data_IF_547026983587
#
_entry.id   IF_547026983587
#
_cell.length_a   1.000
_cell.length_b   1.000
_cell.length_c   1.000
_cell.angle_alpha   90.00
_cell.angle_beta   90.00
_cell.angle_gamma   90.00
#
_symmetry.space_group_name_H-M   'P 1'
#
loop_
_entity.id
_entity.type
_entity.pdbx_description
1 polymer ?
#
# COMPACT_ATOMS: atom_id res chain seq x y z
N UNK A 1 5.50 -17.39 17.89
CA UNK A 1 4.56 -16.64 17.80
C UNK A 1 3.31 -16.62 16.35
N UNK A 2 2.17 -16.65 16.41
CA UNK A 2 1.30 -16.48 15.60
C UNK A 2 1.16 -14.86 15.01
N UNK A 3 0.82 -14.63 13.50
CA UNK A 3 0.06 -13.10 13.26
C UNK A 3 -0.88 -13.65 13.73
N UNK A 4 -2.16 -12.71 13.79
CA UNK A 4 -3.82 -12.51 14.31
C UNK A 4 -4.37 -12.96 12.90
N UNK A 5 -5.47 -13.03 13.04
CA UNK A 5 -6.19 -12.82 11.98
C UNK A 5 -6.08 -11.70 10.56
N UNK A 6 -5.31 -12.22 9.63
CA UNK A 6 -5.53 -11.64 8.14
C UNK A 6 -6.56 -11.43 7.41
N UNK A 7 -7.56 -12.31 7.60
CA UNK A 7 -8.27 -12.93 6.22
C UNK A 7 -8.66 -11.69 5.57
N UNK A 8 -9.57 -10.96 6.34
CA UNK A 8 -9.83 -9.96 5.47
C UNK A 8 -9.06 -8.63 4.73
N UNK A 9 -9.95 -8.59 3.60
CA UNK A 9 -8.48 -7.56 2.74
C UNK A 9 -9.01 -6.10 3.26
N UNK A 10 -10.46 -5.39 2.80
CA UNK A 10 -10.77 -4.30 3.68
C UNK A 10 -11.09 -4.15 5.42
N UNK A 11 -10.37 -3.29 5.42
CA UNK A 11 -10.26 -2.72 7.11
C UNK A 11 -10.82 -1.43 7.37
N UNK A 12 -10.37 -0.49 6.75
CA UNK A 12 -10.49 0.61 7.68
C UNK A 12 -11.58 2.39 6.34
N UNK A 13 -10.69 1.50 5.12
CA UNK A 13 -11.04 2.14 4.45
C UNK A 13 -12.37 2.25 3.57
N UNK A 14 -13.67 3.65 3.59
CA UNK A 14 -14.56 3.31 2.97
C UNK A 14 -15.01 2.63 1.46
N UNK A 15 -15.72 2.17 1.43
CA UNK A 15 -16.31 0.72 0.41
C UNK A 15 -17.44 1.78 -0.53
N UNK A 16 -16.77 1.95 -1.51
CA UNK A 16 -17.84 2.05 -2.83
C UNK A 16 -18.17 0.65 -4.17
N UNK A 17 -19.14 0.15 -3.88
CA UNK A 17 -19.44 -0.75 -4.73
C UNK A 17 -19.90 -0.04 -6.30
N UNK A 18 -18.97 -0.57 -7.19
CA UNK A 18 -19.46 -0.39 -8.53
C UNK A 18 -20.05 -1.39 -9.18
N UNK A 19 -21.36 -1.56 -9.61
CA UNK A 19 -22.14 -2.24 -10.11
C UNK A 19 -22.68 -2.53 -11.55
N UNK A 20 -22.45 -3.73 -11.76
CA UNK A 20 -22.88 -3.39 -13.72
C UNK A 20 -24.98 -3.11 -13.91
N UNK A 21 -24.23 -1.96 -14.37
CA UNK A 21 -25.80 -1.27 -14.95
C UNK A 21 -25.42 -0.90 -16.62
N UNK A 22 -24.43 -1.57 -17.04
CA UNK A 22 -24.13 -0.78 -18.48
C UNK A 22 -23.79 0.52 -19.02
N UNK A 23 -23.76 1.85 -17.61
CA UNK A 23 -23.97 2.83 -17.83
C UNK A 23 -22.74 3.53 -17.27
N UNK A 24 -22.14 4.37 -18.01
CA UNK A 24 -20.83 5.78 -17.45
C UNK A 24 -21.62 6.50 -16.44
N UNK A 25 -20.82 6.21 -15.02
CA UNK A 25 -21.11 6.55 -13.90
C UNK A 25 -20.07 7.36 -13.31
N UNK A 26 -20.57 8.64 -12.59
CA UNK A 26 -19.14 9.01 -11.60
C UNK A 26 -19.42 8.63 -10.09
N UNK A 27 -17.96 8.40 -9.49
CA UNK A 27 -17.54 8.23 -8.32
C UNK A 27 -16.41 9.12 -7.41
N UNK A 28 -16.92 10.16 -6.41
CA UNK A 28 -16.33 10.74 -5.31
C UNK A 28 -15.48 10.03 -4.69
N UNK A 29 -14.17 9.65 -4.52
CA UNK A 29 -13.52 9.66 -3.55
C UNK A 29 -13.80 11.07 -1.84
N UNK A 30 -13.37 10.01 -1.12
CA UNK A 30 -13.39 10.74 0.02
C UNK A 30 -12.46 10.25 1.20
N UNK A 31 -11.35 10.73 1.85
CA UNK A 31 -10.86 10.01 2.35
C UNK A 31 -10.12 8.42 1.65
N UNK A 32 -9.47 7.59 2.58
CA UNK A 32 -9.14 6.23 2.03
C UNK A 32 -10.82 5.71 1.91
N UNK A 33 -10.36 5.24 0.40
CA UNK A 33 -11.62 4.90 -0.34
C UNK A 33 -11.42 3.50 -1.46
N UNK A 34 -12.57 2.49 -0.88
CA UNK A 34 -12.18 1.34 -1.80
C UNK A 34 -13.29 1.11 -2.61
N UNK A 35 -12.82 1.20 -4.46
CA UNK A 35 -13.89 0.95 -5.22
C UNK A 35 -14.10 -0.59 -5.62
N UNK A 36 -15.11 -1.37 -5.24
CA UNK A 36 -15.14 -2.45 -5.57
C UNK A 36 -15.60 -2.53 -6.88
N UNK A 37 -15.28 -3.16 -8.08
CA UNK A 37 -16.06 -3.87 -9.01
C UNK A 37 -16.68 -5.47 -8.72
N UNK A 38 -18.16 -4.67 -9.29
CA UNK A 38 -19.10 -6.33 -9.17
C UNK A 38 -18.30 -7.18 -10.68
N UNK A 39 -18.87 -8.28 -11.02
CA UNK A 39 -18.49 -9.32 -11.92
C UNK A 39 -18.92 -8.78 -12.93
N UNK A 40 -18.98 -8.30 -14.30
CA UNK A 40 -19.43 -7.97 -15.46
C UNK A 40 -19.87 -6.57 -15.79
N UNK A 41 -20.06 -6.31 -17.09
CA UNK A 41 -20.10 -5.52 -17.32
C UNK A 41 -20.51 -3.94 -16.60
N UNK A 42 -19.61 -3.17 -16.07
CA UNK A 42 -20.40 -2.04 -15.49
C UNK A 42 -19.98 -0.28 -15.74
N UNK A 43 -19.41 -0.29 -17.19
CA UNK A 43 -19.53 0.83 -17.97
C UNK A 43 -18.56 1.77 -18.17
N UNK A 44 -18.00 2.70 -18.97
CA UNK A 44 -17.27 3.22 -18.61
C UNK A 44 -16.77 4.65 -17.25
N UNK A 45 -16.63 4.53 -16.43
CA UNK A 45 -16.72 4.64 -15.32
C UNK A 45 -15.49 5.73 -14.98
N UNK A 46 -15.61 7.10 -14.00
CA UNK A 46 -15.32 8.23 -13.79
C UNK A 46 -14.52 7.96 -12.42
N UNK A 47 -13.71 7.98 -12.00
CA UNK A 47 -13.15 8.55 -10.35
C UNK A 47 -12.52 9.59 -10.55
N UNK A 48 -13.21 10.69 -9.64
CA UNK A 48 -12.71 12.06 -9.00
C UNK A 48 -12.21 11.71 -7.93
N UNK A 49 -11.02 12.77 -7.49
CA UNK A 49 -10.13 13.17 -6.01
C UNK A 49 -9.30 11.73 -5.89
N UNK A 50 -9.68 10.32 -6.45
CA UNK A 50 -8.81 9.69 -6.08
C UNK A 50 -7.06 9.90 -5.56
N UNK A 51 -7.01 9.50 -4.63
CA UNK A 51 -5.66 10.12 -4.01
C UNK A 51 -4.69 9.11 -3.12
N UNK A 52 -3.41 9.07 -3.00
CA UNK A 52 -2.48 8.35 -3.26
C UNK A 52 -3.00 7.05 -1.92
N UNK A 53 -4.18 7.46 -1.17
CA UNK A 53 -4.37 6.48 -0.10
C UNK A 53 -6.01 5.38 -0.73
N UNK A 54 -6.63 5.99 -2.07
CA UNK A 54 -7.88 5.16 -2.76
C UNK A 54 -7.27 3.89 -3.31
N UNK A 55 -7.99 2.65 -2.96
CA UNK A 55 -7.52 1.50 -4.02
C UNK A 55 -8.71 0.98 -4.63
N UNK A 56 -8.39 0.01 -5.70
CA UNK A 56 -9.77 -0.05 -6.74
C UNK A 56 -9.17 -1.79 -6.63
N UNK A 57 -10.23 -2.61 -6.06
CA UNK A 57 -10.42 -4.19 -6.17
C UNK A 57 -11.22 -4.21 -7.20
N UNK A 58 -10.94 -5.37 -7.93
CA UNK A 58 -11.15 -5.91 -9.38
C UNK A 58 -11.44 -7.79 -8.95
N UNK A 59 -12.14 -7.99 -9.64
CA UNK A 59 -12.96 -10.09 -9.42
C UNK A 59 -11.81 -10.55 -10.60
N UNK A 60 -11.06 -9.99 -11.84
CA UNK A 60 -10.36 -10.31 -12.45
C UNK A 60 -9.07 -9.41 -12.36
N UNK A 61 -8.10 -10.23 -12.71
CA UNK A 61 -6.67 -9.45 -12.50
C UNK A 61 -6.46 -8.31 -14.03
N UNK A 62 -6.58 -7.09 -13.52
CA UNK A 62 -6.42 -6.56 -15.01
C UNK A 62 -5.04 -6.88 -15.97
N UNK A 63 -5.41 -6.61 -17.06
CA UNK A 63 -4.30 -7.13 -18.08
C UNK A 63 -2.82 -6.32 -17.42
N UNK A 64 -1.60 -7.19 -17.35
CA UNK A 64 -0.42 -6.40 -17.27
C UNK A 64 0.67 -6.68 -18.38
N UNK A 65 0.86 -5.51 -19.34
CA UNK A 65 1.74 -6.04 -20.35
C UNK A 65 2.68 -6.48 -20.30
N UNK A 66 3.08 -6.02 -19.38
CA UNK A 66 4.62 -5.87 -19.80
C UNK A 66 5.47 -6.47 -18.33
N UNK A 67 4.14 -7.10 -17.25
CA UNK A 67 4.76 -8.27 -16.25
C UNK A 67 5.49 -6.96 -15.85
N UNK A 68 5.41 -5.56 -14.98
CA UNK A 68 5.90 -5.58 -13.91
C UNK A 68 4.86 -4.82 -12.77
N UNK A 69 4.03 -5.74 -12.77
CA UNK A 69 2.86 -4.87 -11.81
C UNK A 69 2.59 -3.93 -11.63
N UNK A 70 2.46 -2.51 -12.95
CA UNK A 70 2.10 -2.01 -13.08
C UNK A 70 0.81 -1.74 -14.64
N UNK A 71 -0.35 -0.68 -14.11
CA UNK A 71 -0.89 -0.73 -15.20
C UNK A 71 -1.12 0.76 -15.67
N UNK A 72 -0.76 0.50 -16.89
CA UNK A 72 -0.27 2.29 -16.63
C UNK A 72 -1.72 2.61 -18.23
N UNK A 73 -2.50 3.76 -17.76
CA UNK A 73 -3.37 4.44 -18.78
C UNK A 73 -2.85 4.53 -20.39
N UNK A 74 -3.70 4.11 -21.16
CA UNK A 74 -3.16 4.88 -22.22
C UNK A 74 -3.29 6.19 -22.82
N UNK A 75 -2.93 6.36 -23.83
CA UNK A 75 -2.77 7.65 -24.29
C UNK A 75 -3.98 8.90 -24.17
N UNK A 76 -4.61 8.27 -23.58
CA UNK A 76 -6.33 9.14 -23.75
C UNK A 76 -6.49 9.31 -21.80
N UNK A 77 -5.11 8.58 -20.92
CA UNK A 77 -5.76 8.98 -19.76
C UNK A 77 -6.03 7.39 -18.91
N UNK A 78 -7.13 6.69 -19.85
CA UNK A 78 -7.96 5.92 -19.54
C UNK A 78 -7.44 4.50 -18.98
N UNK A 79 -7.45 3.97 -18.39
CA UNK A 79 -7.15 2.04 -17.70
C UNK A 79 -8.69 1.40 -18.38
N UNK A 80 -8.11 -0.03 -19.28
CA UNK A 80 -9.22 -0.63 -19.38
C UNK A 80 -8.82 -1.86 -18.18
N UNK A 81 -9.84 -2.48 -17.57
CA UNK A 81 -10.32 -3.25 -16.27
C UNK A 81 -10.07 -4.65 -16.46
N UNK A 82 -10.49 -4.82 -17.71
CA UNK A 82 -10.69 -6.19 -17.73
C UNK A 82 -10.66 -6.87 -19.63
N UNK A 83 -9.60 -5.96 -19.94
CA UNK A 83 -8.64 -6.52 -20.68
C UNK A 83 -8.06 -7.98 -20.49
N UNK A 84 -7.91 -9.08 -21.38
CA UNK A 84 -7.78 -9.98 -21.28
C UNK A 84 -6.22 -10.10 -22.53
N UNK A 85 -6.20 -9.03 -23.42
CA UNK A 85 -4.86 -9.41 -23.83
C UNK A 85 -4.41 -8.40 -24.79
N UNK A 86 -3.53 -8.67 -25.48
CA UNK A 86 -3.60 -6.91 -26.61
C UNK A 86 -4.33 -7.30 -27.63
N UNK A 87 -4.56 -6.02 -27.76
CA UNK A 87 -5.92 -5.64 -28.62
C UNK A 87 -7.30 -6.54 -28.45
N UNK A 88 -7.39 -6.81 -27.16
CA UNK A 88 -8.50 -7.20 -26.65
C UNK A 88 -9.13 -6.22 -25.33
N UNK A 89 -9.22 -4.90 -25.95
CA UNK A 89 -10.14 -4.20 -24.66
C UNK A 89 -11.07 -4.45 -24.47
N UNK A 90 -11.09 -4.76 -23.41
CA UNK A 90 -12.28 -5.19 -22.58
C UNK A 90 -13.54 -3.85 -22.96
N UNK A 91 -14.50 -4.66 -22.34
CA UNK A 91 -16.00 -3.62 -22.49
C UNK A 91 -16.03 -2.86 -21.43
N UNK A 92 -15.21 -2.53 -20.15
CA UNK A 92 -14.94 -2.05 -18.95
C UNK A 92 -13.52 -0.69 -18.35
N UNK A 93 -13.86 0.54 -18.55
CA UNK A 93 -12.37 1.31 -19.12
C UNK A 93 -12.78 2.27 -17.61
N UNK A 94 -11.90 3.21 -17.27
CA UNK A 94 -12.22 4.25 -16.03
C UNK A 94 -11.08 5.09 -16.37
N UNK A 95 -11.72 6.29 -15.78
CA UNK A 95 -10.87 7.46 -15.87
C UNK A 95 -10.55 7.70 -14.65
N UNK A 96 -9.29 8.10 -14.13
CA UNK A 96 -9.16 8.48 -12.70
C UNK A 96 -9.08 10.17 -12.52
N UNK A 97 -9.64 10.71 -12.50
CA UNK A 97 -9.24 12.44 -11.87
C UNK A 97 -8.68 12.04 -10.81
N UNK A 98 -7.29 12.17 -10.45
CA UNK A 98 -6.72 12.22 -9.11
C UNK A 98 -7.37 13.68 -8.42
N UNK A 99 -6.85 13.76 -7.13
CA UNK A 99 -7.17 14.49 -6.24
C UNK A 99 -6.46 15.89 -6.45
N UNK A 100 -5.35 15.97 -6.70
CA UNK A 100 -3.79 17.10 -7.00
C UNK A 100 -3.88 16.69 -8.13
N UNK A 101 -3.38 15.86 -8.94
CA UNK A 101 -3.08 14.95 -10.82
C UNK A 101 -3.80 14.07 -11.25
N UNK A 102 -4.03 13.82 -12.25
CA UNK A 102 -4.21 12.63 -13.03
C UNK A 102 -3.48 11.64 -12.15
N UNK A 103 -4.12 10.40 -12.33
CA UNK A 103 -3.53 9.08 -11.86
C UNK A 103 -3.46 8.41 -13.22
N UNK A 104 -2.42 8.24 -14.04
CA UNK A 104 -1.96 7.66 -15.19
C UNK A 104 -1.73 5.93 -15.06
N UNK A 105 -1.16 5.84 -13.65
CA UNK A 105 -0.98 4.56 -13.55
C UNK A 105 -1.41 3.90 -12.01
N UNK A 106 -1.62 2.27 -12.21
CA UNK A 106 -1.70 1.67 -10.95
C UNK A 106 -1.25 0.59 -10.38
N UNK A 107 -0.44 0.78 -9.57
CA UNK A 107 0.22 -0.77 -9.21
C UNK A 107 -0.42 -2.03 -8.26
N UNK A 108 0.17 -2.92 -8.93
CA UNK A 108 -0.86 -3.81 -8.55
C UNK A 108 -0.43 -4.63 -6.88
N UNK A 109 -1.23 -4.76 -5.83
CA UNK A 109 -0.89 -5.12 -4.35
C UNK A 109 -1.44 -6.16 -4.24
N UNK A 110 -1.65 -7.33 -4.98
CA UNK A 110 -1.97 -8.88 -5.08
C UNK A 110 -3.35 -9.15 -4.94
N UNK A 111 -3.10 -10.45 -4.73
CA UNK A 111 -4.23 -11.13 -4.18
C UNK A 111 -5.25 -11.32 -2.82
N UNK A 112 -6.37 -11.22 -2.43
CA UNK A 112 -6.76 -11.41 -1.54
C UNK A 112 -8.56 -11.59 -1.34
N UNK A 113 -8.84 -12.32 -0.77
CA UNK A 113 -10.24 -13.38 -0.50
C UNK A 113 -11.38 -12.87 -2.06
N UNK A 114 -10.77 -13.07 -3.41
CA UNK A 114 -10.34 -13.57 -4.45
C UNK A 114 -11.17 -12.12 -5.25
N UNK A 115 -10.60 -11.03 -4.31
CA UNK A 115 -10.19 -9.39 -4.66
C UNK A 115 -8.43 -9.21 -5.56
N UNK A 116 -8.49 -8.73 -6.42
CA UNK A 116 -7.36 -7.99 -7.25
C UNK A 116 -7.37 -6.81 -6.39
N UNK A 117 -6.22 -6.52 -5.74
CA UNK A 117 -5.82 -5.20 -5.19
C UNK A 117 -5.09 -4.13 -6.11
N UNK A 118 -5.31 -2.93 -6.27
CA UNK A 118 -4.67 -1.60 -6.98
C UNK A 118 -4.68 -0.22 -5.99
N UNK A 119 -3.55 0.00 -6.09
CA UNK A 119 -3.44 1.75 -5.66
C UNK A 119 -2.57 2.94 -6.61
N UNK A 120 -2.61 3.61 -6.28
CA UNK A 120 -1.89 4.89 -7.60
C UNK A 120 -0.24 4.25 -7.01
N UNK A 121 0.07 4.49 -8.46
CA UNK A 121 1.36 3.69 -9.11
C UNK A 121 2.20 4.52 -8.58
N UNK A 122 2.01 5.63 -8.22
CA UNK A 122 2.68 6.96 -7.84
C UNK A 122 3.97 6.94 -6.55
N UNK A 123 2.83 6.46 -5.48
CA UNK A 123 3.23 6.02 -3.99
C UNK A 123 4.73 5.37 -4.24
N UNK A 124 4.97 4.16 -5.13
CA UNK A 124 6.04 3.54 -5.35
C UNK A 124 7.09 4.00 -6.27
N UNK A 125 6.74 4.72 -6.78
CA UNK A 125 7.49 5.23 -7.83
C UNK A 125 8.31 6.41 -7.03
N UNK A 126 7.82 7.67 -6.63
CA UNK A 126 8.29 8.31 -5.87
C UNK A 126 10.06 8.09 -4.42
N UNK A 127 9.17 6.51 -4.77
CA UNK A 127 10.27 5.80 -3.53
C UNK A 127 11.30 5.31 -4.38
N UNK A 128 11.65 4.64 -5.52
CA UNK A 128 12.39 4.66 -6.77
C UNK A 128 13.39 5.55 -6.87
N UNK A 129 12.69 6.85 -7.25
CA UNK A 129 13.31 8.00 -7.70
C UNK A 129 14.56 8.45 -6.57
N UNK A 130 13.43 8.37 -5.15
CA UNK A 130 14.63 8.46 -4.49
C UNK A 130 15.32 7.70 -3.95
N UNK A 131 15.12 6.50 -3.78
CA UNK A 131 16.40 5.43 -3.22
C UNK A 131 16.94 4.66 -4.11
N UNK A 132 16.44 4.55 -5.45
CA UNK A 132 16.69 3.54 -6.35
C UNK A 132 15.87 2.47 -6.16
N UNK A 133 15.36 1.93 -7.40
CA UNK A 133 14.16 0.68 -7.33
C UNK A 133 14.77 -0.53 -6.81
N UNK A 134 15.21 -0.57 -7.17
CA UNK A 134 16.44 -1.97 -6.74
C UNK A 134 16.97 -1.61 -4.91
N UNK A 135 17.03 -1.02 -4.30
CA UNK A 135 16.54 -0.75 -2.75
C UNK A 135 15.40 -0.63 -2.27
N UNK A 136 14.62 -0.37 -2.85
CA UNK A 136 13.06 -0.33 -2.53
C UNK A 136 11.97 -1.59 -2.63
N UNK A 137 11.35 -2.44 -1.74
CA UNK A 137 10.74 -3.30 -1.93
C UNK A 137 9.30 -2.87 -1.04
N UNK A 138 8.04 -3.59 -1.43
CA UNK A 138 7.05 -3.33 -0.93
C UNK A 138 5.90 -4.40 -1.01
N UNK A 139 5.38 -4.03 0.66
CA UNK A 139 4.49 -5.33 1.23
C UNK A 139 3.41 -5.69 0.24
N UNK A 140 2.77 -6.48 0.36
CA UNK A 140 1.32 -6.81 -0.76
C UNK A 140 0.22 -7.02 0.49
N UNK A 141 -0.95 -7.52 -0.18
CA UNK A 141 -2.15 -7.95 0.73
C UNK A 141 -1.92 -9.23 0.99
N UNK A 142 -0.51 -9.76 0.34
CA UNK A 142 -0.67 -11.88 0.76
C UNK A 142 0.17 -11.52 2.27
N UNK A 143 0.97 -12.67 2.66
CA UNK A 143 1.88 -12.75 3.91
C UNK A 143 3.14 -12.91 2.87
N UNK A 144 3.86 -12.13 2.83
CA UNK A 144 4.89 -12.15 2.79
C UNK A 144 6.13 -12.31 3.24
N UNK A 145 7.45 -13.00 2.65
CA UNK A 145 8.78 -13.26 2.86
C UNK A 145 9.64 -12.12 2.44
N UNK A 146 9.82 -11.63 3.15
CA UNK A 146 10.61 -10.18 2.54
C UNK A 146 12.37 -10.63 2.80
N UNK A 147 13.24 -9.51 2.52
CA UNK A 147 14.96 -9.88 2.84
C UNK A 147 15.54 -8.74 2.88
N UNK A 148 15.94 -8.15 3.53
CA UNK A 148 16.38 -6.86 3.37
C UNK A 148 18.12 -6.96 3.61
N UNK A 149 18.63 -8.25 3.24
CA UNK A 149 19.85 -8.00 3.27
C UNK A 149 20.74 -7.08 1.79
N UNK A 150 21.85 -7.23 1.84
CA UNK A 150 22.36 -6.65 0.84
C UNK A 150 22.95 -5.12 1.00
N UNK A 151 23.27 -4.40 1.55
CA UNK A 151 23.34 -2.69 1.77
C UNK A 151 21.41 -2.36 2.20
N UNK A 152 21.79 -1.12 2.40
CA UNK A 152 20.93 -0.48 2.68
C UNK A 152 19.39 -0.82 1.92
N UNK A 153 18.36 -0.72 2.63
CA UNK A 153 16.82 -1.24 1.72
C UNK A 153 15.69 -0.60 2.30
N UNK A 154 14.77 -0.06 1.67
CA UNK A 154 13.43 0.41 2.09
C UNK A 154 12.11 -0.08 1.80
N UNK A 155 11.55 -0.48 2.69
CA UNK A 155 10.29 -1.29 3.09
C UNK A 155 9.38 -0.37 2.54
N UNK A 156 8.73 -0.10 2.04
CA UNK A 156 7.37 0.38 1.60
C UNK A 156 6.36 -0.86 2.72
N UNK A 157 5.22 -0.23 3.69
CA UNK A 157 3.84 -1.11 3.95
C UNK A 157 3.19 0.70 3.91
N UNK A 158 2.26 0.46 2.66
CA UNK A 158 1.25 1.84 2.16
C UNK A 158 -0.08 1.54 3.31
N UNK A 159 0.17 1.61 4.28
CA UNK A 159 -1.25 1.48 5.34
C UNK A 159 -2.44 2.67 5.56
N UNK A 160 -1.72 3.79 4.58
CA UNK A 160 -2.46 4.70 4.28
C UNK A 160 -3.95 3.97 3.36
N UNK A 161 -3.99 3.10 2.81
CA UNK A 161 -4.76 2.32 1.89
C UNK A 161 -6.35 1.87 2.80
N UNK A 162 -6.26 1.56 3.86
CA UNK A 162 -7.29 1.25 5.08
C UNK A 162 -7.33 -0.47 4.44
N UNK A 163 -6.23 -1.40 3.54
CA UNK A 163 -6.02 -2.58 3.45
C UNK A 163 -5.95 -3.30 4.64
N UNK A 164 -5.74 -4.61 4.57
CA UNK A 164 -5.03 -5.55 5.25
C UNK A 164 -4.05 -6.25 4.66
N UNK A 165 -2.75 -5.73 4.59
CA UNK A 165 -0.97 -5.69 4.14
C UNK A 165 -0.63 -7.56 4.15
N UNK A 166 -1.55 -7.96 4.82
CA UNK A 166 -1.73 -9.34 5.45
C UNK A 166 -0.35 -9.32 6.54
N UNK A 167 0.38 -10.73 6.97
CA UNK A 167 1.30 -10.86 7.81
C UNK A 167 2.67 -11.24 7.48
N UNK A 168 3.59 -10.14 7.59
CA UNK A 168 4.97 -10.56 6.59
C UNK A 168 6.18 -10.96 7.79
N UNK A 169 7.07 -11.48 6.84
CA UNK A 169 8.53 -11.77 7.68
C UNK A 169 9.29 -11.11 6.90
N UNK A 170 10.14 -10.39 7.85
CA UNK A 170 11.33 -9.63 7.19
C UNK A 170 12.29 -10.38 7.89
N UNK A 171 13.18 -10.75 6.92
CA UNK A 171 14.66 -10.90 7.28
C UNK A 171 15.44 -9.82 7.10
N UNK A 172 16.78 -10.02 8.18
CA UNK A 172 18.24 -9.05 7.54
C UNK A 172 17.58 -7.55 8.13
N UNK A 173 16.71 -7.25 8.71
CA UNK A 173 16.44 -5.94 8.87
C UNK A 173 17.06 -5.22 9.81
N UNK A 174 18.22 -4.39 9.32
CA UNK A 174 19.57 -3.54 10.08
C UNK A 174 19.15 -2.03 10.38
N UNK A 175 20.50 -1.41 10.43
CA UNK A 175 20.43 -0.14 11.03
C UNK A 175 20.22 0.89 9.91
N UNK A 176 20.48 0.38 8.68
CA UNK A 176 20.58 1.27 7.34
C UNK A 176 19.30 0.69 6.65
N UNK A 177 18.51 0.09 7.29
CA UNK A 177 17.60 0.03 6.36
C UNK A 177 16.08 0.78 6.97
N UNK A 178 14.97 0.96 6.16
CA UNK A 178 13.69 1.51 6.70
C UNK A 178 12.64 1.22 6.44
N UNK A 179 11.68 1.29 7.40
CA UNK A 179 10.25 0.79 7.44
C UNK A 179 9.62 2.05 7.29
N UNK A 180 8.95 2.28 5.74
CA UNK A 180 8.56 3.20 5.25
C UNK A 180 7.03 2.85 5.46
N UNK A 181 6.12 4.48 5.78
CA UNK A 181 4.76 4.04 5.86
C UNK A 181 3.73 5.08 5.17
N UNK A 182 2.80 5.27 4.97
CA UNK A 182 2.27 6.60 4.15
C UNK A 182 1.41 6.97 4.94
N UNK A 183 0.92 6.35 6.24
CA UNK A 183 0.36 7.04 7.65
C UNK A 183 1.05 6.57 8.86
N UNK A 184 1.34 7.25 9.82
CA UNK A 184 1.88 7.49 10.83
C UNK A 184 1.36 6.34 11.51
N UNK A 185 2.25 5.28 12.35
CA UNK A 185 1.97 3.92 12.83
C UNK A 185 1.95 4.79 14.48
N UNK A 186 1.07 4.12 15.28
CA UNK A 186 0.55 4.10 16.41
C UNK A 186 1.77 4.32 18.13
N UNK A 187 2.18 5.39 18.19
CA UNK A 187 3.26 5.92 19.32
C UNK A 187 2.02 5.97 20.61
N UNK A 188 1.70 5.17 21.12
CA UNK A 188 0.68 5.57 22.17
C UNK A 188 1.72 6.26 23.55
N UNK A 189 2.56 6.47 23.61
CA UNK A 189 3.23 7.21 24.87
C UNK A 189 3.91 8.39 23.90
N UNK A 190 3.98 8.73 22.78
CA UNK A 190 4.76 9.67 22.25
C UNK A 190 5.99 9.88 22.23
N UNK A 191 6.63 8.75 22.66
CA UNK A 191 8.05 9.36 22.55
C UNK A 191 8.51 8.92 21.85
N UNK A 192 8.39 8.54 20.19
CA UNK A 192 9.33 7.77 18.96
C UNK A 192 9.20 6.73 19.19
N UNK A 193 9.22 5.62 19.86
CA UNK A 193 9.22 4.63 19.73
C UNK A 193 8.20 3.93 19.83
N UNK A 194 7.93 2.86 18.56
CA UNK A 194 6.46 2.27 18.17
C UNK A 194 7.15 0.96 18.97
N UNK A 195 6.85 0.25 19.86
CA UNK A 195 7.34 -1.29 20.61
C UNK A 195 6.29 -2.01 19.90
N UNK A 196 6.47 -2.97 19.80
CA UNK A 196 6.22 -4.44 19.36
C UNK A 196 5.20 -5.28 20.31
N UNK A 197 4.00 -5.81 20.00
CA UNK A 197 3.23 -6.67 20.30
C UNK A 197 4.13 -7.24 21.08
N UNK A 198 3.18 -8.33 22.18
CA UNK A 198 3.76 -9.61 23.01
C UNK A 198 4.11 -10.47 22.23
N UNK A 199 3.24 -10.95 21.30
CA UNK A 199 3.77 -11.67 20.37
C UNK A 199 5.22 -11.32 19.27
N UNK A 200 5.49 -10.17 19.45
CA UNK A 200 6.86 -9.62 18.92
C UNK A 200 6.22 -9.39 17.11
N UNK A 201 5.39 -8.89 17.32
CA UNK A 201 4.69 -8.24 15.67
C UNK A 201 4.67 -7.21 15.56
N UNK A 202 5.14 -6.08 14.97
CA UNK A 202 4.60 -4.78 15.16
C UNK A 202 3.52 -4.61 14.08
N UNK A 203 2.27 -3.99 14.49
CA UNK A 203 0.88 -4.24 14.29
C UNK A 203 1.28 -2.45 12.98
N UNK A 204 1.07 -2.77 11.92
CA UNK A 204 0.84 -2.01 10.75
C UNK A 204 -0.60 -0.58 10.95
N UNK A 205 -1.45 -0.84 12.35
CA UNK A 205 -2.05 0.27 12.22
C UNK A 205 -1.57 1.66 12.79
N UNK A 206 -2.53 2.05 11.18
CA UNK A 206 -1.75 3.81 11.44
C UNK A 206 -2.10 4.71 12.95
N UNK A 207 -2.00 5.93 12.60
CA UNK A 207 -2.68 6.75 13.87
C UNK A 207 -4.26 6.13 15.12
N UNK A 208 -4.57 5.76 14.44
CA UNK A 208 -5.74 5.20 15.37
C UNK A 208 -5.57 3.87 16.46
N UNK A 209 -4.19 3.70 16.28
CA UNK A 209 -3.63 2.10 16.46
C UNK A 209 -4.77 0.91 16.48
N UNK A 210 -4.26 -0.14 16.71
CA UNK A 210 -5.04 -1.18 17.60
C UNK A 210 -6.88 -0.92 18.01
N UNK A 211 -7.61 -0.86 17.77
CA UNK A 211 -8.63 -0.36 18.88
C UNK A 211 -9.18 -1.81 18.82
N UNK A 212 -9.75 -1.50 20.17
CA UNK A 212 -9.88 -2.92 21.38
C UNK A 212 -11.27 -3.62 20.84
N UNK A 213 -11.91 -2.05 20.09
CA UNK A 213 -12.79 -3.41 19.37
C UNK A 213 -12.81 -3.91 18.09
N UNK A 214 -11.36 -3.83 17.72
CA UNK A 214 -10.75 -4.30 16.40
C UNK A 214 -11.02 -6.04 16.72
N UNK A 215 -11.96 -6.55 15.59
CA UNK A 215 -11.67 -7.99 15.99
C UNK A 215 -10.69 -8.45 15.65
N UNK A 216 -9.90 -8.99 16.56
CA UNK A 216 -8.78 -9.21 16.80
C UNK A 216 -7.63 -8.79 16.40
N UNK A 217 -7.58 -7.12 16.30
CA UNK A 217 -6.70 -5.97 16.48
C UNK A 217 -5.14 -6.30 15.26
N UNK A 218 -5.36 -6.08 14.45
CA UNK A 218 -4.75 -5.11 13.35
C UNK A 218 -4.85 -4.88 12.14
N UNK A 219 -5.24 -3.30 12.29
CA UNK A 219 -5.56 -2.78 11.07
C UNK A 219 -3.99 -2.62 10.32
N UNK A 220 -4.05 -2.60 8.83
CA UNK A 220 -2.72 -2.26 7.90
C UNK A 220 -1.81 -3.58 7.79
N UNK A 221 -2.35 -4.49 8.59
CA UNK A 221 -1.13 -5.52 8.56
C UNK A 221 -0.38 -5.49 9.59
N UNK A 222 0.77 -6.33 9.51
CA UNK A 222 1.64 -7.14 10.40
C UNK A 222 2.97 -8.01 9.98
N UNK A 223 4.06 -7.41 10.84
CA UNK A 223 5.10 -7.36 10.48
C UNK A 223 6.37 -7.71 11.52
N UNK A 224 6.42 -9.49 11.23
CA UNK A 224 7.37 -9.79 11.77
C UNK A 224 8.79 -9.98 11.58
N UNK A 225 9.61 -9.16 12.48
CA UNK A 225 11.43 -9.19 12.42
C UNK A 225 11.99 -10.27 12.65
N UNK A 226 12.65 -11.40 11.55
CA UNK A 226 13.10 -12.60 12.00
C UNK A 226 14.72 -12.52 12.24
N UNK A 227 15.47 -13.25 12.60
CA UNK A 227 16.52 -13.15 12.72
C UNK A 227 17.47 -11.88 13.27
N UNK A 228 16.54 -11.16 13.79
CA UNK A 228 16.84 -9.63 14.81
C UNK A 228 16.24 -10.25 16.22
N UNK A 229 16.97 -9.57 17.60
CA UNK A 229 16.29 -9.53 18.72
C UNK A 229 15.44 -8.20 18.83
N UNK A 230 15.07 -7.72 18.11
CA UNK A 230 14.18 -6.24 17.48
C UNK A 230 12.76 -6.62 18.82
N UNK A 231 12.68 -4.88 19.21
CA UNK A 231 11.33 -4.97 19.86
C UNK A 231 10.68 -3.68 19.58
N UNK A 232 11.70 -3.11 19.00
CA UNK A 232 10.34 -1.49 18.51
C UNK A 232 11.22 -1.45 17.60
N UNK A 233 10.35 0.16 16.56
CA UNK A 233 11.42 0.37 15.50
C UNK A 233 11.19 1.87 15.88
N UNK A 234 12.14 3.18 15.89
CA UNK A 234 12.10 4.19 15.97
C UNK A 234 11.97 4.77 14.76
N UNK A 235 11.07 6.00 14.99
CA UNK A 235 10.09 7.21 14.58
C UNK A 235 11.45 8.15 13.84
N UNK A 236 11.76 8.00 12.95
CA UNK A 236 12.74 9.08 12.41
C UNK A 236 12.75 10.25 11.65
N UNK A 237 11.11 10.31 11.44
CA UNK A 237 10.56 11.74 10.89
C UNK A 237 9.63 11.36 9.52
N UNK A 238 9.22 12.49 8.90
CA UNK A 238 8.48 12.46 7.80
C UNK A 238 8.76 13.23 7.00
N UNK A 239 8.63 13.06 5.38
CA UNK A 239 8.89 13.90 4.15
C UNK A 239 7.38 13.86 3.57
N UNK A 240 7.36 14.78 3.03
CA UNK A 240 6.51 14.80 1.76
C UNK A 240 6.74 15.31 -0.10
N UNK A 241 6.78 13.72 -0.28
CA UNK A 241 6.80 13.56 -1.69
C UNK A 241 5.59 13.60 -2.64
N UNK A 242 5.89 14.32 -3.78
CA UNK A 242 4.69 14.75 -4.90
C UNK A 242 3.14 14.26 -4.27
N UNK A 243 3.16 14.99 -3.17
CA UNK A 243 1.99 14.89 -2.53
C UNK A 243 1.60 14.04 -1.36
N UNK A 244 2.55 12.97 -1.14
CA UNK A 244 2.53 11.76 -0.36
C UNK A 244 3.13 11.99 0.62
N UNK A 245 2.51 11.96 2.33
CA UNK A 245 3.59 12.03 3.10
C UNK A 245 4.09 10.67 3.45
N UNK A 246 5.31 10.12 3.54
CA UNK A 246 5.93 9.21 3.81
C UNK A 246 6.45 9.50 5.28
N UNK A 247 6.23 8.39 6.39
CA UNK A 247 6.49 8.35 7.65
C UNK A 247 7.96 7.16 7.65
N UNK A 248 9.19 7.30 8.40
CA UNK A 248 10.27 6.24 8.28
C UNK A 248 10.65 6.27 9.80
N UNK A 249 11.16 5.15 9.74
CA UNK A 249 11.25 3.86 10.93
C UNK A 249 12.29 3.42 10.36
N UNK A 250 13.05 3.41 11.85
CA UNK A 250 14.36 2.64 11.60
C UNK A 250 14.98 1.70 12.65
N UNK A 251 16.05 1.25 13.46
CA UNK A 251 16.65 0.52 14.61
C UNK A 251 16.81 1.66 15.57
N UNK A 252 17.30 1.32 16.62
CA UNK A 252 17.51 2.50 17.57
C UNK A 252 18.99 2.98 17.22
N UNK A 253 20.22 2.14 16.37
CA UNK A 253 21.08 2.70 16.00
C UNK A 253 20.95 3.05 14.13
N UNK A 254 19.91 3.52 13.73
CA UNK A 254 19.71 3.94 12.63
C UNK A 254 19.59 5.93 12.39
N UNK A 255 20.73 6.10 11.23
CA UNK A 255 21.03 7.51 11.27
C UNK A 255 20.87 8.32 10.10
N UNK A 256 19.60 7.37 9.73
CA UNK A 256 18.50 8.43 8.57
C UNK A 256 18.51 9.71 9.16
N UNK A 257 18.12 10.73 8.19
CA UNK A 257 17.89 11.95 8.21
C UNK A 257 16.32 12.36 7.05
N UNK A 258 15.23 11.94 7.37
CA UNK A 258 14.52 12.76 6.15
C UNK A 258 14.65 13.57 5.80
N UNK A 259 14.48 13.78 4.33
CA UNK A 259 14.81 14.90 3.06
C UNK A 259 16.15 14.36 2.53
N UNK A 260 17.16 13.32 3.40
CA UNK A 260 18.02 13.10 2.43
C UNK A 260 17.60 12.09 1.89
N UNK A 261 18.78 11.67 0.61
CA UNK A 261 18.89 10.51 -0.89
C UNK A 261 19.82 9.27 0.06
N UNK A 262 20.47 9.64 1.48
CA UNK A 262 21.48 8.52 1.44
C UNK A 262 20.84 8.05 2.71
N UNK A 263 20.09 6.89 2.66
CA UNK A 263 19.68 5.48 4.03
C UNK A 263 21.14 5.32 5.07
N UNK A 264 22.02 6.05 4.46
CA UNK A 264 23.45 5.45 5.53
C UNK A 264 24.08 6.88 6.19
N UNK A 265 23.92 7.99 5.83
CA UNK A 265 23.92 9.12 6.13
C UNK A 265 23.86 9.68 7.77
#
# INVERSE_FOLDING_TARGET
MAFRDNSLLIRSSSVVGIGTNDADDVYVAAGATTFVFADGNVGDDSFLGFDSNDTIITRVQIYDRNGDNFISAGPNGIIDIDRTGPGFDGNDHILIAGRNDEITELRYLGTKDGGFAYADGGTLRALWTRFGQENVVEGTVANDRLDMAGGAKILLQDNALGLNLGGDTIANFGSDDLLVTTSALFDGNGDGTIGFARNRVLDMSGVGGPDVTDAEAGSGGQLRFTGSSLRSIEYLGSDDIDGVTYYYYGTAGSTFVPGSVDPTA
#
